data_IF_354719896585
#
_entry.id   IF_354719896585
#
_cell.length_a   1.000
_cell.length_b   1.000
_cell.length_c   1.000
_cell.angle_alpha   90.00
_cell.angle_beta   90.00
_cell.angle_gamma   90.00
#
_symmetry.space_group_name_H-M   'P 1'
#
loop_
_entity.id
_entity.type
_entity.pdbx_description
1 polymer ?
#
# COMPACT_ATOMS: atom_id res chain seq x y z
N UNK A 1 4.79 -0.07 -20.43
CA UNK A 1 4.75 -0.95 -19.14
C UNK A 1 5.46 0.19 -17.91
N UNK A 2 4.47 0.04 -16.96
CA UNK A 2 4.77 0.76 -15.94
C UNK A 2 6.22 0.24 -15.18
N UNK A 3 7.07 0.94 -14.84
CA UNK A 3 8.57 0.34 -14.08
C UNK A 3 7.86 -0.36 -12.55
N UNK A 4 8.75 -1.81 -12.34
CA UNK A 4 7.90 -2.36 -10.82
C UNK A 4 8.23 -1.26 -10.05
N UNK A 5 7.71 -0.87 -8.96
CA UNK A 5 8.21 0.04 -8.03
C UNK A 5 7.12 -0.63 -6.67
N UNK A 6 8.11 -0.53 -5.40
CA UNK A 6 6.92 -0.75 -4.06
C UNK A 6 5.67 0.52 -4.23
N UNK A 7 4.40 -0.23 -3.28
CA UNK A 7 3.62 1.26 -3.51
C UNK A 7 3.68 1.85 -2.44
N UNK A 8 3.61 3.07 -2.40
CA UNK A 8 3.55 3.93 -1.00
C UNK A 8 2.61 3.33 0.41
N UNK A 9 2.10 2.65 -0.52
CA UNK A 9 0.94 2.13 1.26
C UNK A 9 0.28 1.08 0.95
N UNK A 10 0.34 0.07 1.36
CA UNK A 10 -0.30 -0.85 1.54
C UNK A 10 -1.04 -1.27 2.97
N UNK A 11 -2.75 -1.96 2.28
CA UNK A 11 -3.15 -2.45 3.23
C UNK A 11 -4.14 -3.81 3.08
N UNK A 12 -4.90 -4.82 3.84
CA UNK A 12 -5.61 -5.82 3.28
C UNK A 12 -7.12 -4.98 2.73
N UNK A 13 -7.48 -5.56 2.18
CA UNK A 13 -8.63 -4.99 1.26
C UNK A 13 -9.82 -5.93 1.11
N UNK A 14 -11.18 -5.40 0.83
CA UNK A 14 -12.61 -6.66 0.48
C UNK A 14 -12.03 -7.11 -0.71
N UNK A 15 -12.62 -8.22 -0.87
CA UNK A 15 -12.69 -8.79 -1.93
C UNK A 15 -14.54 -8.89 -2.31
N UNK A 16 -14.76 -8.45 -3.63
CA UNK A 16 -16.22 -8.98 -3.64
C UNK A 16 -15.96 -10.11 -4.36
N UNK A 17 -17.41 -11.20 -4.08
CA UNK A 17 -17.48 -12.17 -5.38
C UNK A 17 -19.20 -12.04 -5.92
N UNK A 18 -19.43 -12.59 -6.70
CA UNK A 18 -20.40 -12.36 -7.23
C UNK A 18 -21.02 -13.53 -8.76
N UNK A 19 -21.54 -14.37 -7.86
CA UNK A 19 -21.78 -15.72 -8.77
C UNK A 19 -23.51 -15.90 -8.13
N UNK A 20 -24.37 -16.29 -9.11
CA UNK A 20 -25.31 -16.86 -8.41
C UNK A 20 -25.85 -17.94 -7.95
N UNK A 21 -24.81 -18.85 -7.70
CA UNK A 21 -25.42 -20.41 -6.98
C UNK A 21 -24.29 -19.71 -5.50
N UNK A 22 -25.09 -19.76 -4.82
CA UNK A 22 -25.25 -19.37 -3.26
C UNK A 22 -23.57 -21.02 -2.42
N UNK A 23 -24.05 -21.90 -3.32
CA UNK A 23 -22.92 -23.35 -2.49
C UNK A 23 -21.93 -22.56 -2.98
N UNK A 24 -22.12 -22.63 -4.34
CA UNK A 24 -20.39 -22.19 -5.03
C UNK A 24 -19.47 -21.11 -3.93
N UNK A 25 -20.45 -19.92 -3.72
CA UNK A 25 -19.78 -19.07 -3.32
C UNK A 25 -19.04 -19.36 -1.33
N UNK A 26 -20.00 -19.85 -1.03
CA UNK A 26 -19.99 -20.39 0.61
C UNK A 26 -18.59 -21.48 0.38
N UNK A 27 -18.64 -22.17 -0.55
CA UNK A 27 -17.19 -23.23 -0.89
C UNK A 27 -16.01 -22.38 -0.87
N UNK A 28 -16.39 -21.78 -2.02
CA UNK A 28 -14.97 -20.62 -2.43
C UNK A 28 -14.99 -20.01 -0.83
N UNK A 29 -15.70 -18.49 -0.32
CA UNK A 29 -14.87 -18.38 0.73
C UNK A 29 -14.33 -19.24 2.09
N UNK A 30 -14.95 -20.66 2.35
CA UNK A 30 -14.58 -21.60 3.27
C UNK A 30 -13.48 -22.05 2.99
N UNK A 31 -12.74 -22.18 1.64
CA UNK A 31 -11.40 -22.43 0.86
C UNK A 31 -10.22 -21.60 1.27
N UNK A 32 -10.73 -20.21 1.17
CA UNK A 32 -9.73 -19.04 1.57
C UNK A 32 -9.68 -18.97 2.83
N UNK A 33 -8.16 -18.57 2.57
CA UNK A 33 -7.04 -17.97 4.01
C UNK A 33 -8.40 -16.82 4.66
N UNK A 34 -8.26 -17.48 6.55
CA UNK A 34 -9.12 -16.40 7.40
C UNK A 34 -8.60 -14.61 6.95
N UNK A 35 -7.26 -15.17 6.42
CA UNK A 35 -6.64 -13.53 6.09
C UNK A 35 -7.54 -12.52 5.02
N UNK A 36 -8.73 -13.13 4.46
CA UNK A 36 -9.05 -12.03 3.18
C UNK A 36 -10.58 -12.14 3.50
N UNK A 37 -10.83 -10.75 3.70
CA UNK A 37 -12.03 -10.21 3.89
C UNK A 37 -12.89 -10.43 2.51
N UNK A 38 -14.01 -10.85 2.51
CA UNK A 38 -14.64 -11.05 1.67
C UNK A 38 -16.28 -10.72 1.62
N UNK A 39 -17.08 -10.10 0.54
CA UNK A 39 -18.09 -9.74 0.76
C UNK A 39 -18.82 -10.73 -0.69
N UNK A 40 -20.19 -11.20 -0.86
CA UNK A 40 -20.56 -12.50 -1.64
C UNK A 40 -21.81 -11.91 -2.08
N UNK A 41 -22.31 -11.96 -3.25
CA UNK A 41 -23.38 -11.25 -3.93
C UNK A 41 -24.01 -12.77 -4.41
N UNK A 42 -25.19 -12.95 -4.47
CA UNK A 42 -26.21 -14.18 -5.72
C UNK A 42 -26.61 -13.17 -6.66
N UNK A 43 -27.37 -11.76 -6.49
CA UNK A 43 -27.84 -10.75 -7.28
C UNK A 43 -26.95 -9.92 -7.62
N UNK A 44 -26.86 -9.70 -9.56
CA UNK A 44 -25.63 -9.18 -9.93
C UNK A 44 -26.22 -7.65 -9.88
N UNK A 45 -27.56 -7.19 -9.98
CA UNK A 45 -28.05 -5.84 -9.65
C UNK A 45 -27.63 -5.42 -8.38
N UNK A 46 -27.73 -6.05 -7.34
CA UNK A 46 -27.22 -5.31 -5.60
C UNK A 46 -26.04 -5.19 -5.65
N UNK A 47 -24.97 -6.28 -6.49
CA UNK A 47 -23.75 -6.07 -6.61
C UNK A 47 -22.94 -4.81 -7.02
N UNK A 48 -23.62 -4.03 -7.99
CA UNK A 48 -23.68 -3.03 -9.05
C UNK A 48 -24.05 -1.95 -7.73
N UNK A 49 -24.66 -1.88 -7.53
CA UNK A 49 -25.54 -1.02 -6.88
C UNK A 49 -23.92 -0.71 -5.34
N UNK A 50 -23.96 -1.67 -4.79
CA UNK A 50 -22.99 -1.45 -3.63
C UNK A 50 -21.93 -1.31 -4.34
N UNK A 51 -20.78 -1.34 -5.23
CA UNK A 51 -19.72 -1.37 -5.78
C UNK A 51 -19.62 0.20 -6.42
N UNK A 52 -20.66 0.67 -7.06
CA UNK A 52 -20.77 2.59 -7.36
C UNK A 52 -20.79 2.73 -6.25
N UNK A 53 -21.13 2.65 -4.66
CA UNK A 53 -21.52 3.49 -3.83
C UNK A 53 -20.29 3.53 -3.19
N UNK A 54 -19.20 2.54 -3.37
CA UNK A 54 -18.09 2.25 -3.33
C UNK A 54 -17.22 2.89 -3.37
N UNK A 55 -17.12 3.17 -5.27
CA UNK A 55 -16.70 3.84 -6.12
C UNK A 55 -16.35 5.60 -5.56
N UNK A 56 -17.28 6.24 -5.02
CA UNK A 56 -17.76 7.24 -4.81
C UNK A 56 -16.43 7.88 -4.13
N UNK A 57 -16.02 7.00 -3.10
CA UNK A 57 -15.18 7.31 -2.22
C UNK A 57 -13.65 6.81 -3.12
N UNK A 58 -13.22 6.82 -4.05
CA UNK A 58 -11.98 6.77 -4.88
C UNK A 58 -10.67 7.19 -4.16
N UNK A 59 -9.86 6.03 -3.74
CA UNK A 59 -8.50 6.41 -3.15
C UNK A 59 -7.67 7.22 -3.56
N UNK A 60 -7.92 7.65 -5.25
CA UNK A 60 -7.62 9.03 -5.46
C UNK A 60 -8.06 10.28 -5.44
N UNK A 61 -9.18 10.12 -5.13
CA UNK A 61 -10.18 11.38 -5.03
C UNK A 61 -9.53 11.63 -3.03
N UNK A 62 -9.58 10.77 -2.58
CA UNK A 62 -9.09 10.82 -0.79
C UNK A 62 -8.17 11.47 -0.75
N UNK A 63 -6.58 11.12 -1.43
CA UNK A 63 -5.54 11.45 -0.97
C UNK A 63 -5.46 12.66 -2.13
N UNK A 64 -5.99 12.97 -3.17
CA UNK A 64 -5.59 14.16 -4.21
C UNK A 64 -6.75 15.48 -3.84
N UNK A 65 -8.06 14.82 -2.93
CA UNK A 65 -9.25 16.18 -2.13
C UNK A 65 -8.99 16.30 -0.80
N UNK A 66 -7.96 15.76 -0.20
CA UNK A 66 -7.76 15.63 1.18
C UNK A 66 -6.58 17.52 1.23
N UNK A 67 -5.78 17.39 0.29
CA UNK A 67 -5.11 18.78 -0.17
C UNK A 67 -5.80 19.99 -0.05
N UNK A 68 -7.33 20.05 -0.32
CA UNK A 68 -7.96 21.04 -0.50
C UNK A 68 -8.64 21.30 0.08
N UNK A 69 -8.93 20.95 1.26
CA UNK A 69 -9.96 20.89 2.94
C UNK A 69 -8.90 21.18 3.85
N UNK A 70 -7.60 20.85 4.06
CA UNK A 70 -6.63 21.39 5.28
C UNK A 70 -6.20 22.79 5.17
N UNK A 71 -7.27 23.87 4.84
CA UNK A 71 -6.32 25.20 4.51
C UNK A 71 -7.16 25.97 5.89
N UNK A 72 -8.43 24.97 6.58
CA UNK A 72 -9.22 25.73 7.62
C UNK A 72 -8.50 25.14 8.82
N UNK A 73 -7.41 25.38 9.17
CA UNK A 73 -6.71 25.90 10.59
C UNK A 73 -6.00 27.09 10.52
N UNK A 74 -6.80 28.37 10.41
CA UNK A 74 -6.45 29.36 9.99
C UNK A 74 -5.08 29.96 10.04
N UNK A 75 -4.63 30.56 8.94
CA UNK A 75 -3.42 31.65 8.57
C UNK A 75 -3.68 31.80 7.38
N UNK A 76 -4.13 33.06 6.62
CA UNK A 76 -3.90 33.90 5.92
C UNK A 76 -3.89 33.78 4.39
N UNK A 77 -5.07 34.25 3.24
CA UNK A 77 -4.58 34.51 1.77
C UNK A 77 -3.20 34.67 1.48
N UNK A 78 -2.99 33.44 0.36
CA UNK A 78 -2.06 33.92 -0.77
C UNK A 78 -2.78 33.10 -1.83
N UNK A 79 -3.02 33.63 -2.86
CA UNK A 79 -3.04 32.81 -4.55
C UNK A 79 -2.08 31.90 -4.85
N UNK A 80 -1.59 31.10 -5.18
CA UNK A 80 -0.68 30.58 -6.12
C UNK A 80 -0.85 28.63 -6.08
N UNK A 81 -1.73 28.42 -6.92
CA UNK A 81 -2.19 26.87 -7.28
C UNK A 81 -0.96 26.33 -7.48
N UNK A 82 -0.11 25.65 -6.22
CA UNK A 82 0.34 24.41 -6.93
C UNK A 82 -0.17 23.03 -5.91
N UNK A 83 -0.71 22.66 -6.48
CA UNK A 83 -0.79 21.15 -5.37
C UNK A 83 0.39 20.39 -5.32
N UNK A 84 1.00 20.70 -3.76
CA UNK A 84 1.94 19.91 -3.05
C UNK A 84 1.23 18.61 -2.73
N UNK A 85 1.39 17.82 -3.39
CA UNK A 85 1.26 16.25 -2.70
C UNK A 85 2.29 16.39 -1.74
N UNK A 86 1.66 16.47 -0.61
CA UNK A 86 2.30 15.73 0.87
C UNK A 86 2.20 14.09 0.88
N UNK A 87 3.32 13.82 0.78
CA UNK A 87 3.68 12.31 1.07
C UNK A 87 2.90 11.99 2.49
N UNK A 88 3.47 13.09 3.43
CA UNK A 88 3.58 12.84 4.53
C UNK A 88 1.71 12.34 5.48
N UNK A 89 0.83 12.84 4.54
CA UNK A 89 -0.42 12.15 4.78
C UNK A 89 -1.20 11.25 4.60
N UNK A 90 -0.41 10.18 3.57
CA UNK A 90 -0.19 8.70 3.27
C UNK A 90 -0.41 7.57 4.56
N UNK A 91 0.39 8.17 5.37
CA UNK A 91 0.18 7.20 6.61
C UNK A 91 -0.76 7.62 7.52
N UNK A 92 -1.01 8.72 7.45
CA UNK A 92 -3.04 8.82 8.25
C UNK A 92 -3.75 7.78 8.24
N UNK A 93 -3.88 7.18 6.66
CA UNK A 93 -4.62 6.31 6.47
C UNK A 93 -4.71 4.59 7.74
N UNK A 94 -3.60 4.69 8.72
CA UNK A 94 -4.14 4.08 9.34
C UNK A 94 -4.98 4.18 10.37
N UNK A 95 -5.47 5.32 10.58
CA UNK A 95 -6.66 5.70 11.49
C UNK A 95 -7.66 5.63 10.90
N UNK A 96 -7.88 5.46 9.65
CA UNK A 96 -9.30 5.16 9.37
C UNK A 96 -9.64 3.75 8.95
N UNK A 97 -11.01 3.43 10.17
CA UNK A 97 -11.33 2.47 11.12
C UNK A 97 -11.95 1.06 9.33
N UNK A 98 -12.39 2.27 8.16
CA UNK A 98 -13.27 1.59 7.65
C UNK A 98 -11.76 1.31 6.23
N UNK A 99 -10.50 1.38 6.14
CA UNK A 99 -9.39 1.04 5.63
C UNK A 99 -9.94 -0.31 4.80
N UNK A 100 -10.30 -1.31 5.54
CA UNK A 100 -10.37 -2.93 5.04
C UNK A 100 -11.74 -3.11 4.66
N UNK A 101 -12.79 -1.87 4.18
CA UNK A 101 -13.78 -2.04 3.62
C UNK A 101 -13.53 -1.64 2.11
N UNK A 102 -12.23 -0.78 1.74
CA UNK A 102 -11.76 -0.84 0.60
C UNK A 102 -12.20 -1.95 -0.47
N UNK A 103 -12.86 -1.53 -1.66
CA UNK A 103 -12.88 -2.95 -2.89
C UNK A 103 -12.10 -2.53 -4.21
N UNK A 104 -11.10 -3.80 -3.77
CA UNK A 104 -9.96 -3.20 -5.00
C UNK A 104 -10.49 -4.60 -6.32
N UNK A 105 -10.86 -5.62 -5.81
CA UNK A 105 -10.65 -6.69 -6.58
C UNK A 105 -12.27 -6.87 -6.65
N UNK A 106 -12.61 -7.36 -7.85
CA UNK A 106 -14.11 -8.10 -8.06
C UNK A 106 -13.81 -8.93 -8.94
N UNK A 107 -14.79 -10.31 -8.15
CA UNK A 107 -14.55 -11.63 -8.85
C UNK A 107 -15.81 -11.90 -8.99
N UNK A 108 -16.12 -11.90 -10.35
CA UNK A 108 -17.76 -12.15 -10.87
C UNK A 108 -17.47 -13.51 -11.92
N UNK A 109 -18.92 -14.07 -11.70
CA UNK A 109 -18.76 -15.39 -12.53
C UNK A 109 -19.16 -15.11 -13.86
N UNK A 110 -19.15 -15.82 -15.27
CA UNK A 110 -19.69 -15.71 -16.51
C UNK A 110 -20.91 -15.87 -16.13
N UNK A 111 -21.35 -17.18 -15.97
CA UNK A 111 -22.74 -17.10 -16.24
C UNK A 111 -23.28 -17.25 -15.03
N UNK A 112 -24.21 -15.70 -15.07
CA UNK A 112 -25.21 -15.50 -13.95
C UNK A 112 -26.47 -15.72 -14.71
N UNK A 113 -27.87 -15.46 -14.34
CA UNK A 113 -29.30 -15.22 -14.41
C UNK A 113 -29.45 -13.92 -14.62
N UNK A 114 -29.91 -12.91 -15.42
CA UNK A 114 -30.30 -11.85 -16.08
C UNK A 114 -29.05 -11.06 -16.56
N UNK A 115 -27.78 -11.19 -16.08
CA UNK A 115 -26.38 -10.67 -16.52
C UNK A 115 -25.29 -11.40 -16.40
N UNK A 116 -24.74 -11.85 -17.97
CA UNK A 116 -23.16 -11.89 -17.43
C UNK A 116 -22.41 -11.52 -17.05
N UNK A 117 -20.92 -12.14 -16.53
CA UNK A 117 -20.18 -11.33 -16.20
C UNK A 117 -19.66 -10.09 -16.40
N UNK A 118 -19.84 -10.74 -18.15
CA UNK A 118 -18.94 -9.48 -19.14
C UNK A 118 -19.31 -8.32 -19.01
N UNK A 119 -20.94 -8.40 -19.08
CA UNK A 119 -21.78 -7.26 -19.29
C UNK A 119 -21.90 -6.34 -18.06
N UNK A 120 -22.08 -6.95 -16.46
CA UNK A 120 -21.50 -6.41 -15.25
C UNK A 120 -20.03 -5.59 -15.15
N UNK A 121 -19.06 -6.20 -16.20
CA UNK A 121 -17.88 -5.78 -15.97
C UNK A 121 -17.94 -4.42 -17.29
N UNK A 122 -19.16 -4.37 -18.24
CA UNK A 122 -19.08 -3.29 -19.06
C UNK A 122 -19.82 -1.89 -18.01
N UNK A 123 -20.82 -2.33 -17.17
CA UNK A 123 -20.92 -1.32 -16.84
C UNK A 123 -20.52 -0.70 -16.04
N UNK A 124 -19.53 -1.43 -14.89
CA UNK A 124 -18.69 -0.61 -14.23
C UNK A 124 -17.14 -0.25 -14.82
N UNK A 125 -17.28 -0.36 -15.86
CA UNK A 125 -16.13 -0.07 -16.40
C UNK A 125 -15.48 1.11 -16.34
N UNK A 126 -14.14 1.31 -15.65
CA UNK A 126 -13.72 2.99 -15.72
C UNK A 126 -14.37 3.28 -14.14
N UNK A 127 -14.62 2.43 -13.49
CA UNK A 127 -14.12 2.56 -11.65
C UNK A 127 -12.83 1.53 -11.28
N UNK A 128 -12.88 2.34 -10.50
CA UNK A 128 -11.58 1.57 -9.83
C UNK A 128 -11.12 0.37 -9.31
N UNK A 129 -12.23 -0.68 -9.79
CA UNK A 129 -11.94 -1.59 -9.42
C UNK A 129 -10.94 -2.61 -10.46
N UNK A 130 -10.34 -4.02 -10.06
CA UNK A 130 -10.06 -5.25 -10.66
C UNK A 130 -10.83 -6.30 -10.98
N UNK A 131 -10.97 -6.99 -12.14
CA UNK A 131 -12.04 -7.94 -12.54
C UNK A 131 -11.38 -8.87 -12.33
N UNK A 132 -11.44 -9.56 -11.95
CA UNK A 132 -11.33 -11.44 -12.25
C UNK A 132 -12.10 -12.24 -12.20
N UNK A 133 -12.58 -12.78 -13.65
CA UNK A 133 -13.73 -13.50 -14.32
C UNK A 133 -13.57 -14.80 -14.10
N UNK A 134 -14.15 -15.32 -13.52
CA UNK A 134 -14.54 -17.44 -13.07
C UNK A 134 -15.10 -17.32 -14.55
N UNK A 135 -15.00 -18.54 -15.02
CA UNK A 135 -15.83 -19.21 -16.27
C UNK A 135 -15.20 -20.38 -16.41
N UNK A 136 -16.41 -20.86 -17.32
CA UNK A 136 -16.57 -22.34 -17.51
C UNK A 136 -15.72 -22.63 -19.37
N UNK A 137 -15.74 -23.68 -19.39
CA UNK A 137 -14.39 -24.18 -20.61
C UNK A 137 -15.25 -23.54 -22.04
N UNK A 138 -16.76 -23.34 -22.18
CA UNK A 138 -17.13 -23.01 -23.09
C UNK A 138 -17.18 -21.56 -23.29
N UNK A 139 -16.89 -20.93 -22.07
CA UNK A 139 -16.95 -19.28 -22.26
C UNK A 139 -15.48 -18.88 -21.97
N UNK A 140 -14.41 -19.50 -22.50
CA UNK A 140 -13.12 -19.13 -22.59
C UNK A 140 -12.95 -17.92 -23.23
N UNK A 141 -13.05 -18.61 -24.51
CA UNK A 141 -12.34 -17.63 -25.84
C UNK A 141 -13.23 -15.88 -25.25
N UNK A 142 -14.25 -15.93 -25.15
CA UNK A 142 -15.08 -14.72 -24.26
C UNK A 142 -14.07 -13.93 -23.59
N UNK A 143 -13.65 -14.50 -22.47
CA UNK A 143 -12.97 -14.00 -21.57
C UNK A 143 -11.36 -13.50 -22.01
N UNK A 144 -10.83 -14.36 -23.27
CA UNK A 144 -9.67 -14.03 -24.03
C UNK A 144 -10.03 -12.52 -24.47
N UNK A 145 -10.70 -12.63 -25.16
CA UNK A 145 -11.05 -11.17 -26.20
C UNK A 145 -11.52 -10.16 -24.68
N UNK A 146 -12.41 -10.71 -23.64
CA UNK A 146 -12.41 -9.47 -22.54
C UNK A 146 -11.17 -8.98 -21.83
N UNK A 147 -10.31 -9.91 -21.70
CA UNK A 147 -9.39 -9.80 -21.00
C UNK A 147 -8.18 -8.67 -21.89
N UNK A 148 -7.86 -9.03 -23.64
CA UNK A 148 -7.70 -8.56 -24.74
C UNK A 148 -7.92 -6.83 -24.98
N UNK A 149 -9.18 -7.11 -24.46
CA UNK A 149 -10.16 -5.43 -24.70
C UNK A 149 -9.91 -4.92 -23.21
N UNK A 150 -8.93 -5.05 -22.70
CA UNK A 150 -8.70 -4.44 -20.91
C UNK A 150 -9.67 -4.31 -20.30
N UNK A 151 -11.56 -4.91 -20.45
CA UNK A 151 -12.67 -5.01 -19.90
C UNK A 151 -12.21 -6.12 -18.26
N UNK A 152 -11.83 -7.00 -18.35
CA UNK A 152 -10.89 -7.58 -17.13
C UNK A 152 -9.64 -7.73 -17.05
N UNK A 153 -9.36 -8.04 -15.85
CA UNK A 153 -7.87 -8.06 -15.76
C UNK A 153 -7.49 -9.45 -15.14
N UNK A 154 -7.87 -10.36 -15.00
CA UNK A 154 -7.71 -11.98 -15.03
C UNK A 154 -8.68 -12.73 -15.63
N UNK A 155 -8.85 -14.00 -15.67
CA UNK A 155 -9.96 -14.69 -15.88
C UNK A 155 -9.22 -16.16 -15.06
N UNK A 156 -10.21 -17.16 -14.71
CA UNK A 156 -9.99 -18.61 -13.90
C UNK A 156 -10.74 -19.14 -14.42
N UNK A 157 -10.21 -20.19 -15.16
CA UNK A 157 -11.60 -21.24 -15.54
C UNK A 157 -11.58 -21.87 -14.04
N UNK A 158 -13.14 -22.34 -13.76
CA UNK A 158 -13.64 -23.14 -12.55
C UNK A 158 -13.09 -24.91 -12.63
N UNK A 159 -13.45 -25.47 -13.41
CA UNK A 159 -12.18 -26.54 -14.02
C UNK A 159 -10.97 -26.45 -13.45
N UNK A 160 -10.00 -25.30 -13.15
CA UNK A 160 -8.75 -25.21 -12.76
C UNK A 160 -8.37 -26.18 -11.38
N UNK A 161 -7.16 -27.02 -11.64
CA UNK A 161 -6.68 -27.37 -10.33
C UNK A 161 -6.44 -26.33 -9.39
N UNK A 162 -6.30 -26.60 -8.40
CA UNK A 162 -5.75 -25.72 -6.91
C UNK A 162 -7.13 -24.43 -7.27
N UNK A 163 -7.92 -24.23 -8.03
CA UNK A 163 -8.46 -23.07 -7.87
C UNK A 163 -8.49 -22.07 -7.36
N UNK A 164 -8.62 -22.59 -5.88
CA UNK A 164 -8.81 -21.44 -4.76
C UNK A 164 -7.63 -20.73 -4.34
N UNK A 165 -6.29 -21.80 -4.40
CA UNK A 165 -4.91 -21.05 -4.48
C UNK A 165 -4.81 -19.97 -5.63
N UNK A 166 -4.87 -20.81 -6.54
CA UNK A 166 -4.84 -19.68 -8.07
C UNK A 166 -5.47 -18.59 -7.52
N UNK A 167 -7.14 -18.74 -7.81
CA UNK A 167 -7.60 -17.49 -7.46
C UNK A 167 -6.78 -16.53 -6.21
N UNK A 168 -6.34 -16.71 -5.25
CA UNK A 168 -5.66 -16.51 -3.85
C UNK A 168 -4.72 -15.53 -4.45
N UNK A 169 -3.60 -15.96 -5.16
CA UNK A 169 -2.60 -15.56 -5.63
C UNK A 169 -2.84 -14.20 -6.76
N UNK A 170 -3.61 -14.59 -7.36
CA UNK A 170 -4.08 -13.43 -8.32
C UNK A 170 -5.01 -12.80 -7.55
N UNK A 171 -5.63 -12.42 -6.84
CA UNK A 171 -6.27 -11.33 -6.10
C UNK A 171 -5.15 -10.84 -5.34
N UNK A 172 -3.93 -11.36 -4.37
CA UNK A 172 -3.28 -10.63 -3.90
C UNK A 172 -2.21 -10.08 -5.10
N UNK A 173 -1.87 -10.60 -6.48
CA UNK A 173 -1.40 -9.83 -7.55
C UNK A 173 -1.94 -8.80 -8.26
N UNK A 174 -3.50 -8.37 -7.90
CA UNK A 174 -4.13 -7.29 -8.20
C UNK A 174 -4.68 -6.48 -7.72
N UNK A 175 -4.07 -6.84 -6.13
CA UNK A 175 -4.40 -5.96 -4.94
C UNK A 175 -3.14 -5.08 -4.84
N UNK A 176 -1.91 -5.66 -5.11
CA UNK A 176 -0.57 -5.27 -5.12
C UNK A 176 -0.44 -4.12 -6.23
N UNK A 177 -0.95 -4.76 -7.14
CA UNK A 177 -1.08 -3.81 -8.48
C UNK A 177 -1.55 -2.65 -8.54
N UNK A 178 -2.97 -2.72 -7.92
CA UNK A 178 -3.61 -1.58 -7.72
C UNK A 178 -3.31 -0.54 -7.13
N UNK A 179 -2.44 -1.15 -5.76
CA UNK A 179 -1.77 0.00 -5.05
C UNK A 179 -0.64 0.89 -5.60
N UNK A 180 0.21 -0.44 -6.31
CA UNK A 180 1.73 0.50 -7.17
C UNK A 180 0.81 1.02 -8.13
N UNK A 181 -0.08 1.59 -8.78
CA UNK A 181 -0.98 2.16 -10.15
C UNK A 181 -1.32 3.44 -9.09
N UNK A 182 -2.00 3.35 -8.36
CA UNK A 182 -2.57 4.92 -7.03
C UNK A 182 -0.56 5.94 -6.69
N UNK A 183 0.29 4.59 -6.24
CA UNK A 183 1.29 4.82 -5.67
C UNK A 183 2.10 6.10 -7.13
N UNK A 184 1.84 5.04 -8.27
CA UNK A 184 2.48 5.94 -9.88
C UNK A 184 1.70 7.34 -9.41
N UNK A 185 0.48 7.52 -9.15
CA UNK A 185 0.14 8.53 -9.10
C UNK A 185 0.57 9.48 -8.44
N UNK A 186 0.96 9.49 -7.14
CA UNK A 186 1.15 10.15 -5.95
C UNK A 186 2.36 10.30 -6.12
N UNK A 187 3.28 9.92 -6.63
CA UNK A 187 4.44 9.86 -6.78
C UNK A 187 4.95 11.21 -8.16
N UNK A 188 4.48 10.34 -9.11
CA UNK A 188 4.27 11.64 -10.51
C UNK A 188 4.17 13.27 -10.04
N UNK A 189 3.14 12.99 -8.88
CA UNK A 189 2.90 14.54 -8.55
C UNK A 189 3.69 15.20 -7.21
N UNK A 190 4.79 14.44 -6.54
CA UNK A 190 5.66 15.06 -6.00
C UNK A 190 6.63 15.24 -7.00
N UNK A 191 6.59 17.03 -6.29
CA UNK A 191 7.97 17.82 -7.03
C UNK A 191 9.08 17.30 -6.48
N UNK A 192 9.63 16.95 -6.20
CA UNK A 192 10.62 16.42 -5.30
C UNK A 192 11.61 14.99 -6.04
N UNK A 193 12.66 15.32 -6.23
CA UNK A 193 13.31 14.62 -6.90
C UNK A 193 14.25 13.51 -6.48
N UNK A 194 14.06 12.78 -5.47
CA UNK A 194 14.67 12.26 -4.62
C UNK A 194 13.35 11.18 -4.01
N UNK A 195 13.02 9.72 -5.05
CA UNK A 195 12.59 8.74 -4.70
C UNK A 195 13.48 7.74 -4.37
N UNK A 196 13.42 7.42 -2.92
CA UNK A 196 14.69 6.55 -1.95
C UNK A 196 14.87 4.75 -2.65
N UNK A 197 14.98 4.85 -4.42
CA UNK A 197 15.42 3.49 -4.75
C UNK A 197 13.87 2.85 -4.66
N UNK A 198 12.74 3.47 -4.77
CA UNK A 198 11.70 2.78 -4.37
C UNK A 198 11.53 1.95 -5.43
N UNK A 199 11.97 2.00 -6.57
CA UNK A 199 11.31 1.64 -8.08
C UNK A 199 12.82 0.45 -8.22
N UNK A 200 13.81 0.72 -7.67
CA UNK A 200 15.37 -0.36 -7.37
C UNK A 200 14.61 -1.88 -7.19
N UNK A 201 14.61 -2.79 -8.30
CA UNK A 201 14.41 -4.21 -7.82
C UNK A 201 14.77 -4.69 -6.59
N UNK A 202 16.23 -4.16 -6.64
CA UNK A 202 16.97 -4.70 -5.35
C UNK A 202 15.63 -4.72 -3.51
N UNK A 203 15.90 -3.07 -3.55
CA UNK A 203 14.78 -2.76 -2.69
C UNK A 203 13.83 -3.50 -2.86
N UNK A 204 12.50 -3.66 -4.02
CA UNK A 204 11.61 -4.07 -4.35
C UNK A 204 11.72 -5.61 -3.56
N UNK A 205 12.48 -6.22 -3.53
CA UNK A 205 12.77 -7.71 -3.60
C UNK A 205 12.70 -7.80 -1.93
N UNK A 206 13.67 -7.07 -1.42
CA UNK A 206 14.00 -7.33 0.20
C UNK A 206 12.84 -7.10 0.74
N UNK A 207 12.29 -6.08 0.42
CA UNK A 207 10.82 -5.57 1.39
C UNK A 207 10.26 -6.34 1.46
N UNK A 208 9.52 -7.06 0.11
CA UNK A 208 8.37 -8.41 -0.02
C UNK A 208 9.06 -9.11 0.79
N UNK A 209 9.84 -9.83 0.83
CA UNK A 209 10.60 -10.49 1.46
C UNK A 209 10.38 -10.23 2.98
N UNK A 210 10.68 -9.01 3.32
CA UNK A 210 11.06 -8.67 4.78
C UNK A 210 9.57 -8.49 5.35
N UNK A 211 8.91 -8.41 4.37
CA UNK A 211 7.16 -8.07 5.01
C UNK A 211 6.54 -9.47 5.44
N UNK A 212 6.88 -10.13 4.12
CA UNK A 212 6.87 -11.43 3.98
C UNK A 212 7.48 -12.25 5.73
N UNK A 213 8.39 -12.32 6.04
CA UNK A 213 9.36 -12.71 7.08
C UNK A 213 8.39 -12.16 8.69
N UNK A 214 8.44 -11.64 8.41
CA UNK A 214 8.10 -10.15 9.49
C UNK A 214 6.22 -10.36 9.60
N UNK A 215 5.94 -10.84 8.83
CA UNK A 215 4.36 -10.96 9.10
C UNK A 215 3.64 -9.34 9.29
N UNK A 216 4.12 -8.60 8.44
CA UNK A 216 3.65 -7.51 8.10
C UNK A 216 2.51 -7.33 7.04
N UNK A 217 1.85 -6.78 7.40
CA UNK A 217 0.28 -7.01 6.49
C UNK A 217 -0.21 -5.29 5.94
N UNK A 218 0.44 -4.33 6.65
CA UNK A 218 0.01 -2.84 6.41
C UNK A 218 1.35 -2.31 6.32
N UNK A 219 1.52 -1.66 5.02
CA UNK A 219 3.03 -0.20 5.55
C UNK A 219 2.43 0.92 4.66
N UNK A 220 2.65 2.02 5.04
CA UNK A 220 2.67 3.14 5.20
C UNK A 220 3.90 3.99 4.72
N UNK A 221 4.16 4.57 3.69
CA UNK A 221 5.36 5.52 3.35
C UNK A 221 4.80 7.35 3.86
N UNK A 222 6.12 7.38 4.60
CA UNK A 222 5.80 8.51 6.30
C UNK A 222 6.38 9.92 5.12
N UNK A 223 7.96 9.16 5.01
CA UNK A 223 8.67 10.33 4.12
C UNK A 223 9.04 9.83 2.24
N UNK A 224 9.79 10.48 1.88
CA UNK A 224 10.24 10.53 0.43
C UNK A 224 11.17 10.27 0.79
N UNK A 225 12.01 10.21 1.94
CA UNK A 225 13.26 8.85 2.13
C UNK A 225 13.59 7.91 2.38
N UNK A 226 12.02 7.47 1.81
CA UNK A 226 12.05 5.78 2.11
C UNK A 226 11.90 5.22 3.52
N UNK A 227 10.71 6.23 4.06
CA UNK A 227 10.48 5.73 5.67
C UNK A 227 9.08 4.75 5.77
N UNK A 228 8.86 3.56 6.25
CA UNK A 228 7.49 3.12 6.01
C UNK A 228 7.55 2.95 8.04
N UNK A 229 5.78 3.05 7.96
CA UNK A 229 5.56 2.98 9.09
C UNK A 229 4.74 1.10 8.69
N UNK A 230 5.41 0.40 9.39
CA UNK A 230 4.64 -1.11 9.51
C UNK A 230 3.45 -1.88 10.77
N UNK A 231 2.84 -2.22 10.01
CA UNK A 231 1.59 -2.77 10.91
C UNK A 231 1.87 -4.65 11.01
N UNK A 232 1.76 -5.40 11.96
CA UNK A 232 1.28 -6.68 11.83
C UNK A 232 0.07 -6.82 11.76
N UNK A 233 -0.39 -8.06 11.89
CA UNK A 233 -1.89 -8.62 11.80
C UNK A 233 -2.59 -8.40 13.23
N UNK A 234 -1.59 -8.33 14.48
CA UNK A 234 -2.07 -8.15 15.65
C UNK A 234 -2.12 -6.41 16.06
N UNK A 235 -1.68 -5.58 14.82
CA UNK A 235 -1.79 -4.12 14.95
C UNK A 235 -0.59 -3.98 16.34
N UNK A 236 0.67 -4.27 16.17
CA UNK A 236 2.05 -4.38 17.00
C UNK A 236 2.56 -3.49 15.38
N UNK A 237 2.82 -1.99 15.81
CA UNK A 237 3.52 -0.96 14.68
C UNK A 237 4.92 -1.13 15.15
N UNK A 238 5.63 -1.02 13.74
CA UNK A 238 7.08 -0.71 13.61
C UNK A 238 8.13 0.06 12.41
N UNK A 239 9.01 0.37 12.74
CA UNK A 239 9.51 1.58 11.45
C UNK A 239 10.54 0.71 11.09
N UNK A 240 10.20 0.97 9.20
CA UNK A 240 11.56 0.39 8.75
C UNK A 240 11.77 2.08 7.89
N UNK A 241 12.90 2.28 8.19
CA UNK A 241 13.93 3.49 7.58
C UNK A 241 14.92 2.87 7.11
N UNK A 242 14.69 3.08 5.78
CA UNK A 242 16.28 2.64 4.62
C UNK A 242 16.55 4.47 3.92
N UNK A 243 18.11 4.25 3.67
CA UNK A 243 18.52 5.57 3.24
C UNK A 243 19.80 4.99 2.47
N UNK A 244 20.24 5.80 1.41
CA UNK A 244 20.87 5.63 0.22
C UNK A 244 22.36 5.79 0.91
N UNK A 245 23.29 5.46 0.23
CA UNK A 245 24.87 5.78 0.61
C UNK A 245 24.85 7.74 0.63
N UNK A 246 24.21 8.21 -0.34
CA UNK A 246 24.02 9.85 -0.58
C UNK A 246 23.58 10.42 0.73
N UNK A 247 22.50 9.89 1.20
CA UNK A 247 22.47 10.81 2.23
C UNK A 247 22.32 10.01 3.40
N UNK A 248 23.40 9.23 3.67
CA UNK A 248 24.15 8.21 4.83
C UNK A 248 25.26 9.78 5.07
N UNK A 249 25.58 10.47 4.10
CA UNK A 249 27.15 11.16 3.72
C UNK A 249 26.59 12.44 3.71
N UNK A 250 25.44 12.53 3.25
CA UNK A 250 24.57 14.05 3.42
C UNK A 250 24.39 14.09 5.47
N UNK A 251 24.13 13.20 6.08
CA UNK A 251 23.72 12.96 7.56
C UNK A 251 25.58 13.46 8.07
N UNK A 252 26.40 12.84 7.32
CA UNK A 252 27.72 13.12 8.31
C UNK A 252 28.12 14.13 8.09
N UNK A 253 27.75 14.73 6.77
CA UNK A 253 28.73 16.34 6.33
C UNK A 253 27.98 17.23 6.90
N UNK A 254 26.83 17.14 7.06
CA UNK A 254 26.02 17.82 8.47
C UNK A 254 26.31 17.88 9.75
N UNK A 255 26.83 16.45 10.69
CA UNK A 255 27.15 16.64 11.92
C UNK A 255 28.38 16.86 11.93
N UNK A 256 29.03 16.98 10.75
CA UNK A 256 31.17 17.77 10.88
C UNK A 256 30.78 19.07 11.01
N UNK A 257 29.91 20.00 9.57
CA UNK A 257 29.55 21.49 9.82
C UNK A 257 29.27 22.31 10.78
N UNK A 258 28.12 21.08 11.46
CA UNK A 258 27.78 21.37 12.84
C UNK A 258 28.72 21.35 14.62
N UNK A 259 29.63 20.80 14.31
CA UNK A 259 30.17 20.68 15.09
C UNK A 259 29.97 19.51 16.13
N UNK A 260 29.41 18.68 15.27
CA UNK A 260 28.87 17.21 16.47
C UNK A 260 29.90 16.76 16.99
N UNK A 261 29.84 16.23 18.36
CA UNK A 261 30.57 15.19 19.06
C UNK A 261 31.23 13.89 18.13
N UNK A 262 32.55 13.69 18.40
CA UNK A 262 33.43 13.00 17.44
C UNK A 262 33.05 11.71 17.87
N UNK A 263 32.35 11.35 18.60
CA UNK A 263 31.97 9.66 18.69
C UNK A 263 30.79 9.94 17.57
N UNK A 264 29.40 11.10 17.91
CA UNK A 264 28.53 10.53 16.71
C UNK A 264 29.27 10.67 15.30
N UNK A 265 30.22 11.56 14.73
CA UNK A 265 30.67 11.61 13.43
C UNK A 265 31.17 10.13 13.20
N UNK A 266 31.85 9.88 14.18
CA UNK A 266 33.03 8.67 13.85
C UNK A 266 31.74 6.76 13.82
N UNK A 267 30.96 7.49 13.97
CA UNK A 267 29.69 6.88 14.10
C UNK A 267 28.42 6.45 12.71
N UNK A 268 28.73 7.93 12.48
CA UNK A 268 27.98 8.00 11.10
C UNK A 268 28.66 7.47 10.06
N UNK A 269 30.65 7.88 10.12
CA UNK A 269 30.90 7.15 9.65
C UNK A 269 31.28 5.78 8.72
N UNK A 270 30.93 5.25 10.13
CA UNK A 270 31.45 3.60 9.97
C UNK A 270 30.16 2.97 9.26
N UNK A 271 29.35 4.03 8.95
CA UNK A 271 27.73 3.21 8.50
C UNK A 271 27.15 2.13 9.15
N UNK A 272 27.41 1.96 10.28
CA UNK A 272 26.82 0.91 11.27
C UNK A 272 25.70 1.55 11.69
N UNK A 273 25.10 2.70 11.73
CA UNK A 273 24.20 3.06 12.32
C UNK A 273 23.65 3.81 11.12
N UNK A 274 21.79 4.78 11.13
CA UNK A 274 21.47 5.17 10.58
C UNK A 274 20.43 6.35 11.68
N UNK A 275 20.25 7.15 10.95
CA UNK A 275 20.05 8.49 11.82
C UNK A 275 18.33 8.43 11.28
N UNK A 276 17.66 8.35 12.23
CA UNK A 276 16.26 8.38 11.76
C UNK A 276 15.65 9.43 12.87
N UNK A 277 15.35 10.08 11.62
CA UNK A 277 14.32 11.44 12.46
C UNK A 277 13.01 11.15 11.94
N UNK A 278 11.70 11.34 12.49
CA UNK A 278 10.25 10.76 11.78
C UNK A 278 9.97 11.61 11.44
N UNK A 279 9.89 12.52 11.45
CA UNK A 279 8.77 13.68 10.76
C UNK A 279 9.61 14.76 10.62
N UNK A 280 8.64 16.12 9.52
CA UNK A 280 9.65 16.91 9.45
C UNK A 280 9.61 17.80 10.56
N UNK A 281 9.00 18.25 11.67
CA UNK A 281 8.80 18.08 12.72
C UNK A 281 10.15 17.88 13.71
N UNK A 282 10.87 16.77 13.78
CA UNK A 282 12.24 16.14 14.06
C UNK A 282 13.27 16.41 13.09
N UNK A 283 13.09 16.97 11.61
CA UNK A 283 14.24 17.46 11.02
C UNK A 283 14.36 18.61 11.04
N UNK A 284 13.40 19.84 11.43
CA UNK A 284 13.88 21.12 12.15
C UNK A 284 13.88 21.95 13.52
N UNK A 285 13.52 20.18 14.63
CA UNK A 285 13.70 21.04 15.99
C UNK A 285 15.13 20.03 16.14
N UNK A 286 15.21 18.89 15.80
CA UNK A 286 16.22 18.14 16.46
C UNK A 286 17.74 18.56 16.08
N UNK A 287 18.88 19.03 16.61
CA UNK A 287 20.00 19.98 16.84
C UNK A 287 21.09 18.16 16.50
N UNK A 288 21.77 18.41 15.87
CA UNK A 288 22.91 17.36 16.12
C UNK A 288 23.29 17.04 17.29
N UNK A 289 23.28 17.89 18.49
CA UNK A 289 23.80 17.33 19.98
C UNK A 289 22.79 16.63 20.26
N UNK A 290 21.32 15.94 20.01
CA UNK A 290 20.57 15.63 20.55
C UNK A 290 20.62 14.06 19.65
N UNK A 291 21.13 14.04 18.28
CA UNK A 291 20.68 12.61 17.21
C UNK A 291 21.44 11.49 17.72
N UNK A 292 22.16 11.33 18.77
CA UNK A 292 22.93 9.85 19.52
C UNK A 292 21.64 9.49 19.81
N UNK A 293 20.40 9.95 20.28
CA UNK A 293 19.37 9.48 20.68
C UNK A 293 18.93 8.72 19.19
N UNK A 294 18.46 9.34 18.64
CA UNK A 294 17.83 8.77 17.10
C UNK A 294 18.69 7.90 16.26
N UNK A 295 19.59 7.19 16.53
CA UNK A 295 20.69 6.54 15.92
C UNK A 295 20.30 5.35 16.28
N UNK A 296 20.33 4.38 14.93
CA UNK A 296 19.68 3.18 14.81
C UNK A 296 20.91 2.47 14.32
N UNK A 297 20.49 0.90 15.11
CA UNK A 297 21.64 -0.15 14.47
C UNK A 297 21.30 -0.31 12.77
N UNK A 298 22.44 0.07 11.70
CA UNK A 298 22.39 -0.08 10.29
C UNK A 298 22.66 -1.32 9.71
N UNK A 299 21.74 -1.85 8.88
CA UNK A 299 22.18 -3.11 8.16
C UNK A 299 22.51 -2.67 6.71
N UNK A 300 23.25 -3.31 5.96
CA UNK A 300 24.23 -2.45 4.36
C UNK A 300 23.38 -3.96 3.74
N UNK A 301 22.37 -3.28 2.85
CA UNK A 301 22.21 -3.98 1.46
C UNK A 301 22.35 -4.07 -0.05
N UNK A 302 23.84 -4.47 -0.12
CA UNK A 302 24.34 -4.27 -1.74
C UNK A 302 24.15 -4.81 -2.45
N UNK A 303 23.78 -3.77 -3.30
CA UNK A 303 23.34 -3.99 -4.93
C UNK A 303 24.72 -4.32 -5.86
N UNK A 304 23.77 -4.27 -7.13
CA UNK A 304 25.43 -4.25 -8.92
C UNK A 304 25.36 -3.03 -8.09
N UNK A 305 24.88 -1.97 -8.01
CA UNK A 305 24.98 -0.32 -8.74
C UNK A 305 25.14 0.61 -7.06
N UNK A 306 23.83 -0.27 -6.53
CA UNK A 306 23.59 0.13 -5.60
C UNK A 306 23.93 0.10 -4.12
N UNK A 307 24.03 0.73 -3.00
CA UNK A 307 24.41 0.39 -1.17
C UNK A 307 22.94 0.78 -0.94
N UNK A 308 22.37 0.25 -0.13
CA UNK A 308 21.14 1.05 0.50
C UNK A 308 21.41 0.59 2.32
N UNK A 309 21.09 1.53 3.15
CA UNK A 309 21.07 1.27 4.59
C UNK A 309 20.20 0.77 4.96
N UNK A 310 19.34 0.23 5.83
CA UNK A 310 17.97 -0.28 6.60
C UNK A 310 18.24 -0.41 8.22
N UNK A 311 17.30 0.11 8.75
CA UNK A 311 17.04 -0.53 9.89
C UNK A 311 15.61 -0.80 10.45
N UNK A 312 15.44 -1.95 10.77
CA UNK A 312 13.73 -1.72 11.84
C UNK A 312 13.73 -2.01 12.89
N UNK A 313 12.98 -0.52 13.08
CA UNK A 313 12.76 -0.03 14.52
C UNK A 313 11.50 -0.40 15.11
N UNK A 314 11.35 -1.64 15.74
CA UNK A 314 10.47 -2.05 17.08
C UNK A 314 9.71 -1.02 17.80
N UNK A 315 10.83 -0.15 18.60
CA UNK A 315 10.31 0.83 19.59
C UNK A 315 9.56 1.73 18.95
N UNK A 316 8.67 2.36 19.67
CA UNK A 316 7.63 3.31 19.54
C UNK A 316 8.28 4.80 19.65
N UNK A 317 9.43 5.38 18.69
CA UNK A 317 10.14 6.31 18.56
C UNK A 317 9.12 7.31 18.64
N UNK A 318 8.57 8.23 20.06
CA UNK A 318 7.80 9.38 20.43
C UNK A 318 6.44 8.49 19.99
N UNK A 319 5.57 9.82 20.89
CA UNK A 319 4.19 9.48 20.56
C UNK A 319 3.32 10.00 19.41
N UNK A 320 4.11 9.67 18.16
CA UNK A 320 3.98 9.94 16.77
C UNK A 320 2.25 9.43 16.34
N UNK A 321 2.13 8.04 16.66
CA UNK A 321 0.88 7.19 16.52
C UNK A 321 -0.40 7.09 17.38
N UNK A 322 -0.84 7.18 17.22
CA UNK A 322 -1.87 7.32 18.36
C UNK A 322 -2.92 6.24 18.26
N UNK A 323 -1.86 5.06 18.68
CA UNK A 323 -2.65 3.75 18.93
C UNK A 323 -3.42 3.20 19.48
N UNK A 324 -4.34 4.07 20.67
CA UNK A 324 -5.80 4.16 20.61
C UNK A 324 -7.23 4.62 19.64
N UNK A 325 -6.79 4.96 18.36
CA UNK A 325 -7.02 5.08 17.33
C UNK A 325 -6.95 4.44 15.84
N UNK A 326 -6.31 3.21 16.39
CA UNK A 326 -6.06 2.15 15.51
C UNK A 326 -6.54 1.36 15.61
N UNK A 327 -7.47 0.38 14.27
CA UNK A 327 -7.69 -0.69 14.24
C UNK A 327 -7.13 -1.96 13.96
N UNK A 328 -6.52 -2.61 14.56
CA UNK A 328 -5.79 -3.77 13.70
C UNK A 328 -6.29 -4.55 12.98
N UNK A 329 -6.44 -5.64 11.73
CA UNK A 329 -6.91 -5.96 11.03
C UNK A 329 -7.45 -7.38 11.60
N UNK A 330 -6.94 -8.43 12.63
CA UNK A 330 -7.52 -8.92 13.23
C UNK A 330 -8.86 -8.86 14.27
N UNK A 331 -8.57 -7.52 14.64
CA UNK A 331 -9.79 -6.80 15.86
C UNK A 331 -10.64 -7.01 14.19
N UNK A 332 -10.76 -6.17 13.34
CA UNK A 332 -11.66 -5.92 12.20
C UNK A 332 -12.18 -7.18 11.65
N UNK A 333 -11.49 -8.56 11.33
CA UNK A 333 -12.27 -9.24 10.53
C UNK A 333 -13.07 -10.23 12.28
N UNK A 334 -12.29 -10.23 13.37
CA UNK A 334 -13.35 -10.88 14.44
C UNK A 334 -14.17 -9.79 14.97
N UNK A 335 -14.75 -8.59 14.05
CA UNK A 335 -16.14 -8.09 14.27
C UNK A 335 -16.94 -8.42 13.24
N UNK A 336 -16.85 -8.90 12.33
CA UNK A 336 -17.50 -9.45 11.46
C UNK A 336 -18.41 -10.81 11.50
#
# INVERSE_FOLDING_TARGET
MAKPRIACCYYPTTVVFIDDNRSFLDNVVLGFDESINTITFTEPTKAIGYLRDCALVSFTDKYLRSFKEDEDFGCSNVEHSYVDVNVFNIHKEIYNSHRFDTVIVVVVDYTMPEMNGLELCRILKGLPFKFILITGDATLNSAIEAFNAGLIHKFIPKSCHDFTYKLQNVISELQEKQFEEFSDVIIKNLSTTQSAGLGDPLLIKFLKEFFKNNNIVEYYLVTGSGCFLLMNSRGDLSWMAIKTEEEMAEYTNTAIDNYGEEKLINELLSREKILFLCTEADHINVTVNDWEKYLYPATRLIGDNNVYYYSHIKEMVNNIVCTNRIISYEKFLAAQ
#
